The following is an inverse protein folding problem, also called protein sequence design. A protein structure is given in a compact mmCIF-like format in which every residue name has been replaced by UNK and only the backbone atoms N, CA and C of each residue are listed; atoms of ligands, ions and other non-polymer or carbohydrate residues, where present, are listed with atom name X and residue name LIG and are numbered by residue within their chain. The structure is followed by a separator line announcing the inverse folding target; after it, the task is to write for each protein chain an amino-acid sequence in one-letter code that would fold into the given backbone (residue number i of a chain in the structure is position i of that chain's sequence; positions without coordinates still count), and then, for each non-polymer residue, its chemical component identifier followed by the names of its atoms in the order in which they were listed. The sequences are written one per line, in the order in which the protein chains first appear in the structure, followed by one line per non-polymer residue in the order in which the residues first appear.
data_IF_586293874127
#
_entry.id   IF_586293874127
#
_cell.length_a   1.000
_cell.length_b   1.000
_cell.length_c   1.000
_cell.angle_alpha   90.00
_cell.angle_beta   90.00
_cell.angle_gamma   90.00
#
_symmetry.space_group_name_H-M   'P 1'
#
loop_
_entity.id
_entity.type
_entity.pdbx_description
1 polymer ?
#
# COMPACT_ATOMS: atom_id res chain seq x y z
N UNK A 1 8.81 9.55 13.56
CA UNK A 1 9.01 7.99 14.17
C UNK A 1 10.21 7.68 14.00
N UNK A 2 10.40 7.00 14.86
CA UNK A 2 11.59 5.95 14.93
C UNK A 2 11.00 4.54 15.02
N UNK A 3 10.46 3.92 13.68
CA UNK A 3 10.15 2.83 13.64
C UNK A 3 11.02 1.97 13.43
N UNK A 4 11.65 0.41 13.63
CA UNK A 4 12.17 -0.17 13.37
C UNK A 4 12.53 -0.54 11.82
N UNK A 5 12.85 -0.52 11.09
CA UNK A 5 13.03 -0.99 9.97
C UNK A 5 13.26 -2.22 9.32
N UNK A 6 13.33 -3.30 10.52
CA UNK A 6 13.88 -4.59 10.24
C UNK A 6 12.73 -5.54 10.85
N UNK A 7 11.31 -4.71 11.30
CA UNK A 7 10.11 -4.95 11.66
C UNK A 7 9.22 -5.91 10.56
N UNK A 8 10.00 -6.18 9.49
CA UNK A 8 8.93 -6.57 8.53
C UNK A 8 7.94 -5.55 7.58
N UNK A 9 8.24 -4.28 8.10
CA UNK A 9 7.35 -3.05 7.61
C UNK A 9 7.42 -2.91 6.19
N UNK A 10 6.77 -2.71 5.37
CA UNK A 10 6.84 -2.22 4.20
C UNK A 10 7.04 -0.59 3.75
N UNK A 11 8.00 0.22 3.47
CA UNK A 11 7.90 1.50 3.38
C UNK A 11 7.94 1.76 2.03
N UNK A 12 6.51 3.02 1.34
CA UNK A 12 6.08 3.03 0.59
C UNK A 12 6.31 4.22 -0.22
N UNK A 13 7.66 4.74 -1.00
CA UNK A 13 7.62 6.13 -1.47
C UNK A 13 7.40 6.58 -3.10
N UNK A 14 6.90 7.46 -3.32
CA UNK A 14 6.25 7.77 -4.46
C UNK A 14 7.03 9.35 -4.81
N UNK A 15 7.50 8.97 -5.92
CA UNK A 15 8.17 10.08 -7.24
C UNK A 15 7.49 11.31 -7.35
N UNK A 16 8.27 12.06 -7.45
CA UNK A 16 7.71 13.50 -7.23
C UNK A 16 6.38 13.88 -8.53
N UNK A 17 6.76 13.09 -9.73
CA UNK A 17 5.92 12.70 -11.23
C UNK A 17 4.82 11.89 -10.67
N UNK A 18 4.32 11.07 -9.31
CA UNK A 18 3.66 9.95 -9.18
C UNK A 18 3.54 8.98 -10.05
N UNK A 19 4.14 9.11 -11.48
CA UNK A 19 4.58 7.83 -12.25
C UNK A 19 4.77 6.34 -11.64
N UNK A 20 5.89 6.85 -10.49
CA UNK A 20 6.71 5.32 -9.92
C UNK A 20 6.15 5.93 -8.90
N UNK A 21 6.65 4.16 -7.43
CA UNK A 21 6.69 4.32 -6.55
C UNK A 21 7.65 2.74 -6.24
N UNK A 22 8.64 3.34 -4.90
CA UNK A 22 9.48 2.61 -4.63
C UNK A 22 9.27 1.77 -3.27
N UNK A 23 9.18 0.36 -3.09
CA UNK A 23 9.25 -0.28 -1.82
C UNK A 23 10.38 -0.87 -1.10
N UNK A 24 10.25 -0.38 0.07
CA UNK A 24 11.46 -0.85 0.72
C UNK A 24 11.08 -1.40 1.86
N UNK A 25 11.53 -2.63 2.39
CA UNK A 25 11.29 -3.53 3.30
C UNK A 25 12.46 -4.28 3.64
N UNK A 26 12.47 -5.18 4.98
CA UNK A 26 13.91 -6.38 5.12
C UNK A 26 12.53 -7.67 5.23
N UNK A 27 13.24 -8.95 4.61
CA UNK A 27 12.75 -9.99 4.27
C UNK A 27 13.30 -11.13 4.99
N UNK A 28 13.84 -10.42 6.33
CA UNK A 28 14.17 -11.24 7.17
C UNK A 28 16.15 -11.81 6.73
N UNK A 29 16.72 -11.20 5.27
CA UNK A 29 17.92 -11.81 4.92
C UNK A 29 18.61 -10.65 4.68
N UNK A 30 17.88 -9.44 4.32
CA UNK A 30 18.43 -8.34 3.12
C UNK A 30 17.46 -7.57 2.71
N UNK A 31 17.91 -5.86 2.79
CA UNK A 31 16.86 -4.86 2.27
C UNK A 31 17.02 -5.38 0.99
N UNK A 32 15.17 -5.53 0.74
CA UNK A 32 14.66 -5.49 -0.29
C UNK A 32 14.10 -4.19 -1.04
N UNK A 33 14.37 -3.82 -2.44
CA UNK A 33 13.88 -2.86 -2.81
C UNK A 33 12.84 -3.04 -4.25
N UNK A 34 12.06 -2.77 -4.17
CA UNK A 34 10.48 -2.93 -5.28
C UNK A 34 11.07 -1.85 -5.87
N UNK A 35 10.70 -1.34 -7.60
CA UNK A 35 10.25 -0.19 -7.64
C UNK A 35 9.09 -0.58 -8.93
N UNK A 36 8.08 0.27 -8.89
CA UNK A 36 7.04 0.28 -10.10
C UNK A 36 6.89 1.76 -11.09
N UNK A 37 6.92 1.56 -12.30
CA UNK A 37 6.80 2.42 -12.81
C UNK A 37 5.08 2.08 -13.72
N UNK A 38 4.50 3.29 -13.47
CA UNK A 38 2.90 2.95 -14.53
C UNK A 38 3.39 3.99 -16.06
N UNK A 39 3.46 3.18 -17.36
CA UNK A 39 3.71 2.86 -18.39
C UNK A 39 2.63 4.36 -18.70
N UNK A 40 1.35 4.34 -18.42
CA UNK A 40 0.21 5.15 -18.09
C UNK A 40 -0.56 6.01 -17.09
N UNK A 41 -0.58 6.72 -16.65
CA UNK A 41 -1.72 7.63 -15.57
C UNK A 41 -0.23 7.84 -14.41
N UNK A 42 -0.99 7.61 -13.37
CA UNK A 42 -0.08 7.67 -11.78
C UNK A 42 -0.62 7.32 -11.39
N UNK A 43 0.31 7.09 -10.33
CA UNK A 43 -0.26 6.57 -8.51
C UNK A 43 -1.32 7.32 -7.86
N UNK A 44 -2.20 7.06 -7.20
CA UNK A 44 -3.31 7.93 -6.36
C UNK A 44 -2.53 8.07 -4.84
N UNK A 45 -2.26 9.43 -4.44
CA UNK A 45 -1.49 9.80 -3.57
C UNK A 45 -2.27 11.23 -2.95
N UNK A 46 -2.88 10.47 -0.99
CA UNK A 46 -3.58 11.61 -1.30
C UNK A 46 -2.16 12.79 -0.76
N UNK A 47 -2.86 13.90 0.04
CA UNK A 47 -1.84 15.32 -0.13
C UNK A 47 -1.48 14.37 1.59
N UNK A 48 -0.21 14.57 2.26
CA UNK A 48 0.61 14.16 3.17
C UNK A 48 -0.03 15.17 4.39
N UNK A 49 -0.96 15.05 4.86
CA UNK A 49 -1.27 15.88 5.69
C UNK A 49 -0.75 15.17 7.47
N UNK A 50 -0.52 14.47 7.55
CA UNK A 50 0.05 13.36 8.91
C UNK A 50 0.83 12.78 9.16
N UNK A 51 1.75 12.87 7.83
CA UNK A 51 3.09 12.25 7.77
C UNK A 51 2.79 10.71 7.25
N UNK A 52 2.44 9.74 7.72
CA UNK A 52 2.58 8.27 7.44
C UNK A 52 1.56 7.77 7.30
N UNK A 53 1.46 6.88 6.23
CA UNK A 53 -0.07 6.58 5.90
C UNK A 53 -0.08 4.83 6.47
N UNK A 54 -0.59 4.10 6.82
CA UNK A 54 -0.41 2.89 6.74
C UNK A 54 -1.67 1.72 5.90
N UNK A 55 -1.36 1.55 5.01
CA UNK A 55 -2.08 0.68 4.31
C UNK A 55 -2.45 -1.08 4.74
N UNK A 56 -3.44 -1.31 4.15
CA UNK A 56 -4.01 -2.57 4.24
C UNK A 56 -3.09 -4.05 2.93
N UNK A 57 -2.86 -4.91 3.09
CA UNK A 57 -2.47 -5.59 1.82
C UNK A 57 -3.23 -5.56 0.93
N UNK A 58 -4.39 -5.28 0.83
CA UNK A 58 -5.20 -5.42 -0.13
C UNK A 58 -5.37 -3.76 -0.89
N UNK A 59 -4.92 -2.81 -0.31
CA UNK A 59 -4.64 -1.33 -0.22
C UNK A 59 -3.38 -1.37 -0.83
N UNK A 60 -2.48 -2.33 -0.69
CA UNK A 60 -0.90 -2.56 -1.07
C UNK A 60 -1.37 -3.02 -2.41
N UNK A 61 -2.02 -3.81 -2.72
CA UNK A 61 -2.36 -4.54 -4.13
C UNK A 61 -2.81 -3.82 -5.05
N UNK A 62 -4.40 -2.78 -4.78
CA UNK A 62 -4.66 -2.18 -5.35
C UNK A 62 -3.88 -0.49 -5.80
N UNK A 63 -3.12 -0.45 -5.02
CA UNK A 63 -2.44 0.91 -5.15
C UNK A 63 -1.11 0.04 -6.19
N UNK A 64 -0.63 -0.97 -5.81
CA UNK A 64 0.83 -1.68 -6.86
C UNK A 64 0.03 -1.74 -8.24
N UNK A 65 -1.62 -2.04 -8.40
CA UNK A 65 -1.99 -2.10 -9.73
C UNK A 65 -2.32 -0.81 -10.25
N UNK A 66 -1.94 0.36 -9.70
CA UNK A 66 -2.44 2.05 -9.79
C UNK A 66 -3.84 2.42 -9.96
N UNK A 67 -4.45 1.31 -9.53
CA UNK A 67 -5.99 1.64 -8.48
C UNK A 67 -5.76 2.70 -7.82
N UNK A 68 -7.35 3.45 -7.46
CA UNK A 68 -7.49 4.48 -6.55
C UNK A 68 -7.93 3.49 -5.23
N UNK A 69 -5.99 3.37 -4.34
CA UNK A 69 -6.31 2.33 -3.18
C UNK A 69 -7.12 2.97 -2.34
N UNK A 70 -7.18 4.19 -2.46
CA UNK A 70 -8.73 4.77 -0.94
C UNK A 70 -9.76 4.55 -1.24
N UNK A 71 -10.06 4.06 -2.24
CA UNK A 71 -11.83 3.18 -2.45
C UNK A 71 -11.55 1.79 -2.09
N UNK A 72 -10.61 1.48 -1.68
CA UNK A 72 -10.51 -0.32 -1.20
C UNK A 72 -10.39 -0.51 0.42
N UNK A 73 -11.52 -0.63 0.67
CA UNK A 73 -11.63 -1.10 2.16
C UNK A 73 -11.86 -3.00 2.38
N UNK A 74 -11.13 -3.42 3.44
CA UNK A 74 -11.11 -4.69 3.90
C UNK A 74 -12.71 -5.12 3.57
N UNK A 75 -12.78 -6.27 2.87
CA UNK A 75 -14.13 -7.30 3.44
C UNK A 75 -14.73 -7.13 4.91
N UNK A 76 -15.46 -6.72 5.40
CA UNK A 76 -16.00 -6.69 6.07
C UNK A 76 -16.46 -7.87 6.43
N UNK A 77 -16.29 -8.91 8.08
CA UNK A 77 -16.62 -9.72 7.99
C UNK A 77 -18.18 -10.41 7.96
N UNK A 78 -18.51 -10.65 6.81
CA UNK A 78 -19.92 -10.97 6.02
C UNK A 78 -20.49 -12.48 7.37
N UNK A 79 -21.33 -11.67 8.37
CA UNK A 79 -21.97 -12.74 9.37
C UNK A 79 -22.60 -13.82 8.26
N UNK A 80 -22.38 -15.18 9.06
CA UNK A 80 -22.76 -16.10 8.23
C UNK A 80 -24.35 -15.71 8.42
N UNK A 81 -25.48 -15.64 7.13
CA UNK A 81 -26.69 -15.64 6.91
C UNK A 81 -27.50 -16.62 7.98
N UNK A 82 -28.32 -16.17 9.25
CA UNK A 82 -28.75 -16.89 10.27
C UNK A 82 -29.87 -17.48 10.01
N UNK A 83 -30.54 -17.37 8.35
CA UNK A 83 -31.85 -17.96 8.40
C UNK A 83 -31.55 -17.84 6.56
N UNK A 84 -31.46 -19.43 6.07
CA UNK A 84 -32.41 -19.01 4.81
C UNK A 84 -33.68 -18.52 4.65
N UNK A 85 -34.18 -18.07 3.68
CA UNK A 85 -35.51 -17.47 3.08
C UNK A 85 -36.23 -18.37 2.22
#
# INVERSE_FOLDING_TARGET
MRADPFSGAVYVFRAKRADRITLVFWDGTGLCLFTKRLEDGIFRWPKVEDGVMRLSAAQLSALLEGLDWRLVHEARETPAPTQAG
#
